data_IF_148373035128
#
_entry.id   IF_148373035128
#
_cell.length_a   1.000
_cell.length_b   1.000
_cell.length_c   1.000
_cell.angle_alpha   90.00
_cell.angle_beta   90.00
_cell.angle_gamma   90.00
#
_symmetry.space_group_name_H-M   'P 1'
#
loop_
_entity.id
_entity.type
_entity.pdbx_description
1 polymer ?
#
# COMPACT_ATOMS: atom_id res chain seq x y z
N UNK A 1 2.27 -23.32 -8.97
CA UNK A 1 1.55 -21.92 -8.37
C UNK A 1 0.21 -22.25 -8.44
N UNK A 2 -0.18 -22.02 -7.65
CA UNK A 2 -1.78 -21.54 -7.23
C UNK A 2 -2.06 -20.07 -7.82
N UNK A 3 -3.35 -20.41 -8.55
CA UNK A 3 -4.07 -19.08 -9.11
C UNK A 3 -3.63 -17.91 -8.09
N UNK A 4 -3.89 -17.43 -7.10
CA UNK A 4 -3.48 -16.31 -6.11
C UNK A 4 -1.96 -16.28 -7.11
N UNK A 5 -1.19 -17.26 -6.39
CA UNK A 5 0.13 -16.84 -6.44
C UNK A 5 0.62 -16.20 -7.71
N UNK A 6 -0.13 -16.87 -9.03
CA UNK A 6 0.36 -16.41 -10.12
C UNK A 6 -0.34 -14.69 -10.09
N UNK A 7 -1.53 -14.35 -9.96
CA UNK A 7 -1.73 -12.86 -9.45
C UNK A 7 -0.81 -12.24 -8.60
N UNK A 8 -0.54 -12.47 -7.44
CA UNK A 8 0.78 -11.72 -7.13
C UNK A 8 1.77 -11.63 -7.51
N UNK A 9 2.16 -12.67 -8.83
CA UNK A 9 3.70 -12.63 -9.58
C UNK A 9 3.54 -11.21 -10.63
N UNK A 10 1.84 -11.62 -11.34
CA UNK A 10 1.41 -10.84 -12.85
C UNK A 10 1.55 -9.46 -11.92
N UNK A 11 1.12 -8.53 -10.77
CA UNK A 11 0.85 -7.67 -10.34
C UNK A 11 2.41 -7.21 -10.13
N UNK A 12 3.38 -8.29 -9.38
CA UNK A 12 5.30 -7.42 -9.69
C UNK A 12 5.80 -7.22 -10.67
N UNK A 13 5.40 -7.95 -11.64
CA UNK A 13 5.68 -7.55 -13.22
C UNK A 13 5.17 -6.37 -13.69
N UNK A 14 3.69 -6.48 -13.06
CA UNK A 14 2.56 -4.88 -13.61
C UNK A 14 3.54 -3.58 -13.19
N UNK A 15 4.42 -3.77 -11.98
CA UNK A 15 5.16 -2.43 -11.01
C UNK A 15 5.97 -1.64 -12.16
N UNK A 16 7.01 -2.58 -12.88
CA UNK A 16 7.92 -1.91 -14.20
C UNK A 16 7.30 -1.34 -15.00
N UNK A 17 5.89 -1.99 -15.28
CA UNK A 17 4.94 -1.51 -16.62
C UNK A 17 4.21 -0.32 -16.30
N UNK A 18 3.96 0.22 -15.28
CA UNK A 18 3.12 1.50 -14.49
C UNK A 18 4.35 2.08 -14.52
N UNK A 19 5.39 2.13 -14.48
CA UNK A 19 6.36 3.11 -13.79
C UNK A 19 7.25 3.34 -15.60
N UNK A 20 7.21 2.42 -16.24
CA UNK A 20 7.56 2.82 -17.73
C UNK A 20 6.40 3.47 -18.23
N UNK A 21 5.00 3.58 -18.09
CA UNK A 21 4.28 4.16 -18.98
C UNK A 21 3.91 5.49 -18.02
N UNK A 22 4.46 5.87 -17.23
CA UNK A 22 4.68 7.06 -16.30
C UNK A 22 5.74 7.63 -16.71
N UNK A 23 7.11 6.67 -17.19
CA UNK A 23 8.13 7.35 -17.91
C UNK A 23 7.34 8.11 -18.88
N UNK A 24 7.28 7.45 -19.73
CA UNK A 24 6.90 7.74 -20.95
C UNK A 24 5.25 8.77 -21.23
N UNK A 25 4.98 9.50 -20.19
CA UNK A 25 3.88 10.52 -19.91
C UNK A 25 2.58 9.99 -19.99
N UNK A 26 2.39 8.92 -20.10
CA UNK A 26 1.10 8.13 -20.41
C UNK A 26 0.17 7.86 -19.11
N UNK A 27 -0.24 8.78 -18.30
CA UNK A 27 -1.02 8.59 -16.72
C UNK A 27 -2.36 8.00 -17.08
N UNK A 28 -3.04 8.10 -18.36
CA UNK A 28 -4.36 7.68 -18.23
C UNK A 28 -3.97 6.13 -18.12
N UNK A 29 -3.19 4.99 -18.96
CA UNK A 29 -2.95 3.70 -19.62
C UNK A 29 -2.07 3.46 -18.29
N UNK A 30 -1.51 4.47 -17.48
CA UNK A 30 -0.64 4.01 -16.20
C UNK A 30 -1.86 3.91 -14.67
N UNK A 31 -2.71 4.51 -15.22
CA UNK A 31 -4.22 4.60 -14.15
C UNK A 31 -4.92 3.40 -14.42
N UNK A 32 -5.00 2.76 -15.57
CA UNK A 32 -5.60 1.56 -15.76
C UNK A 32 -4.89 0.51 -15.12
N UNK A 33 -3.86 0.35 -15.64
CA UNK A 33 -2.52 -1.02 -14.68
C UNK A 33 -2.56 -0.36 -13.42
N UNK A 34 -2.76 0.71 -12.69
CA UNK A 34 -2.45 0.61 -11.01
C UNK A 34 -3.91 0.09 -10.99
N UNK A 35 -5.34 0.60 -11.18
CA UNK A 35 -6.56 0.14 -10.54
C UNK A 35 -6.52 -1.73 -11.09
N UNK A 36 -6.14 -1.78 -11.96
CA UNK A 36 -6.35 -3.10 -12.06
C UNK A 36 -5.03 -4.30 -11.50
N UNK A 37 -4.42 -3.44 -11.46
CA UNK A 37 -3.50 -4.43 -10.23
C UNK A 37 -3.99 -4.25 -8.99
N UNK A 38 -4.88 -3.00 -8.34
CA UNK A 38 -5.42 -2.94 -6.70
C UNK A 38 -6.26 -3.92 -6.87
N UNK A 39 -7.28 -3.62 -7.98
CA UNK A 39 -8.33 -4.40 -7.99
C UNK A 39 -8.24 -6.41 -7.98
N UNK A 40 -7.14 -6.44 -8.64
CA UNK A 40 -6.13 -7.79 -8.30
C UNK A 40 -5.82 -8.70 -7.42
N UNK A 41 -5.15 -7.19 -6.35
CA UNK A 41 -4.74 -7.63 -5.14
C UNK A 41 -6.62 -7.91 -4.10
N UNK A 42 -7.49 -7.48 -4.36
CA UNK A 42 -8.93 -7.27 -3.97
C UNK A 42 -9.17 -8.42 -3.63
N UNK A 43 -9.38 -9.21 -5.48
CA UNK A 43 -9.62 -10.47 -5.78
C UNK A 43 -8.94 -12.07 -5.12
N UNK A 44 -8.07 -11.70 -5.57
CA UNK A 44 -7.16 -13.18 -5.02
C UNK A 44 -6.50 -13.03 -3.20
N UNK A 45 -6.71 -12.20 -3.08
CA UNK A 45 -6.81 -12.11 -1.26
C UNK A 45 -8.31 -12.79 -1.08
N UNK A 46 -9.07 -12.68 -1.67
CA UNK A 46 -10.92 -13.23 -1.30
C UNK A 46 -10.79 -14.44 -2.00
N UNK A 47 -10.30 -14.69 -3.38
CA UNK A 47 -10.43 -16.09 -4.02
C UNK A 47 -9.41 -17.37 -2.51
N UNK A 48 -8.10 -16.66 -2.40
CA UNK A 48 -7.42 -17.34 -1.41
C UNK A 48 -7.45 -17.66 -0.36
N UNK A 49 -8.79 -17.36 0.32
CA UNK A 49 -9.71 -17.11 1.60
C UNK A 49 -10.73 -18.11 1.65
N UNK A 50 -11.75 -18.26 0.59
CA UNK A 50 -12.60 -18.83 0.57
C UNK A 50 -12.46 -20.15 -0.11
N UNK A 51 -11.23 -20.33 -0.48
CA UNK A 51 -11.00 -21.82 -1.22
C UNK A 51 -9.65 -22.48 -0.56
N UNK A 52 -9.32 -21.71 0.77
CA UNK A 52 -8.02 -22.33 1.33
C UNK A 52 -6.70 -22.55 0.72
N UNK A 53 -6.53 -21.94 -0.42
CA UNK A 53 -5.30 -21.77 -1.48
C UNK A 53 -3.93 -21.26 -0.91
N UNK A 54 -3.86 -20.40 0.41
CA UNK A 54 -2.93 -19.76 0.85
C UNK A 54 -1.95 -20.34 1.27
N UNK A 55 -0.86 -20.18 0.60
CA UNK A 55 0.34 -20.15 0.50
C UNK A 55 1.35 -19.74 1.52
N UNK A 56 2.65 -20.22 1.82
CA UNK A 56 3.06 -19.26 2.80
C UNK A 56 4.13 -17.93 1.90
N UNK A 57 4.50 -18.51 0.66
CA UNK A 57 5.08 -17.26 -0.76
C UNK A 57 3.54 -16.00 -0.61
N UNK A 58 2.74 -16.57 -1.06
CA UNK A 58 1.16 -16.22 -0.78
C UNK A 58 1.06 -14.68 0.87
N UNK A 59 1.03 -15.44 1.50
CA UNK A 59 1.38 -14.68 2.96
C UNK A 59 2.59 -13.47 3.10
N UNK A 60 3.82 -13.93 2.13
CA UNK A 60 4.97 -13.00 2.23
C UNK A 60 4.98 -12.43 1.08
N UNK A 61 4.70 -12.30 -0.40
CA UNK A 61 4.26 -11.91 -1.26
C UNK A 61 3.05 -10.85 -1.73
N UNK A 62 2.47 -10.88 -1.35
CA UNK A 62 0.84 -10.43 -1.12
C UNK A 62 1.03 -8.91 -0.47
N UNK A 63 1.45 -8.77 0.61
CA UNK A 63 1.79 -7.81 1.65
C UNK A 63 3.28 -6.51 1.07
N UNK A 64 3.71 -7.41 -0.21
CA UNK A 64 5.11 -7.15 -0.30
C UNK A 64 4.87 -6.06 -1.47
N UNK A 65 4.01 -6.74 -2.93
CA UNK A 65 3.46 -6.22 -3.44
C UNK A 65 2.73 -5.18 -3.93
N UNK A 66 1.57 -5.41 -2.84
CA UNK A 66 1.01 -3.84 -2.99
C UNK A 66 1.41 -2.81 -2.30
N UNK A 67 2.49 -2.93 -1.55
CA UNK A 67 3.17 -1.91 -0.50
C UNK A 67 4.09 -1.67 -2.16
N UNK A 68 4.97 -2.03 -2.87
CA UNK A 68 5.54 -1.85 -3.63
C UNK A 68 4.52 -0.90 -5.27
N UNK A 69 3.88 -1.69 -5.56
CA UNK A 69 2.94 -0.56 -6.21
C UNK A 69 2.67 1.11 -5.33
N UNK A 70 2.10 0.71 -4.32
CA UNK A 70 1.79 2.15 -3.66
C UNK A 70 3.20 3.37 -3.56
N UNK A 71 4.36 2.90 -3.01
CA UNK A 71 5.20 2.94 -3.06
C UNK A 71 5.57 3.83 -4.69
N UNK A 72 5.87 2.87 -5.16
CA UNK A 72 6.05 3.19 -7.00
C UNK A 72 5.45 4.88 -7.46
N UNK A 73 3.93 4.67 -7.36
CA UNK A 73 3.08 5.80 -7.78
C UNK A 73 3.35 7.12 -7.32
N UNK A 74 3.94 6.72 -5.60
CA UNK A 74 4.34 8.32 -4.41
C UNK A 74 5.89 8.50 -4.71
N UNK A 75 6.67 7.72 -4.90
CA UNK A 75 8.09 8.41 -6.04
C UNK A 75 7.78 8.26 -6.86
N UNK A 76 7.09 8.75 -7.92
CA UNK A 76 7.10 9.11 -9.49
C UNK A 76 5.89 10.65 -9.04
N UNK A 77 5.36 10.91 -7.93
CA UNK A 77 4.76 11.94 -7.28
C UNK A 77 5.49 12.73 -6.90
N UNK A 78 6.49 12.35 -6.40
CA UNK A 78 7.74 13.33 -5.89
C UNK A 78 8.82 13.44 -6.64
N UNK A 79 9.30 12.68 -7.91
CA UNK A 79 10.13 13.00 -9.13
C UNK A 79 9.26 14.02 -9.95
N UNK A 80 8.28 14.43 -10.09
CA UNK A 80 7.37 15.65 -10.68
C UNK A 80 7.06 16.54 -9.77
N UNK A 81 7.75 16.34 -8.76
CA UNK A 81 6.94 17.72 -7.80
C UNK A 81 5.85 17.49 -7.18
N UNK A 82 4.96 17.11 -7.42
CA UNK A 82 3.63 16.69 -7.13
C UNK A 82 3.95 16.19 -5.16
N UNK A 83 4.54 15.39 -4.97
CA UNK A 83 4.42 15.11 -3.28
C UNK A 83 5.83 15.88 -3.03
N UNK A 84 5.88 16.04 -1.29
CA UNK A 84 7.09 16.02 -1.14
C UNK A 84 7.86 14.92 -0.58
N UNK A 85 9.29 14.77 -0.49
CA UNK A 85 9.57 13.59 -0.41
C UNK A 85 9.66 12.70 1.71
N UNK A 86 9.72 14.00 2.06
CA UNK A 86 9.46 13.99 4.02
C UNK A 86 7.79 13.39 4.12
N UNK A 87 6.74 13.66 2.60
CA UNK A 87 5.35 12.97 2.96
C UNK A 87 5.44 11.68 2.32
N UNK A 88 6.17 11.16 2.09
CA UNK A 88 6.41 9.69 1.14
C UNK A 88 7.33 9.12 2.06
N UNK A 89 8.30 9.48 3.01
CA UNK A 89 9.35 9.15 4.22
C UNK A 89 8.09 8.36 5.19
N UNK A 90 7.67 9.76 5.71
CA UNK A 90 6.25 9.31 6.41
C UNK A 90 5.64 8.04 6.20
N UNK A 91 4.89 7.94 4.67
CA UNK A 91 4.29 6.74 4.71
C UNK A 91 5.15 5.63 4.46
N UNK A 92 6.49 5.68 4.13
CA UNK A 92 7.39 4.23 4.37
C UNK A 92 7.89 4.22 5.84
N UNK A 93 7.91 4.91 6.59
CA UNK A 93 8.40 4.49 8.15
C UNK A 93 7.15 3.96 8.89
N UNK A 94 6.03 4.13 8.62
CA UNK A 94 4.77 3.56 9.13
C UNK A 94 4.65 2.60 8.81
N UNK A 95 4.47 1.93 7.37
CA UNK A 95 4.25 0.76 6.64
C UNK A 95 5.63 -0.22 7.20
N UNK A 96 6.65 -0.05 7.39
CA UNK A 96 7.89 -0.45 7.77
C UNK A 96 7.39 -0.98 9.52
N UNK A 97 7.30 0.07 10.39
CA UNK A 97 7.21 0.02 11.47
C UNK A 97 6.00 -0.82 12.08
N UNK A 98 5.09 -0.62 11.06
CA UNK A 98 3.79 -1.74 11.81
C UNK A 98 4.01 -2.97 11.09
N UNK A 99 4.37 -3.31 10.22
CA UNK A 99 4.72 -4.43 9.35
C UNK A 99 5.48 -5.29 10.52
N UNK A 100 7.26 -4.50 11.01
CA UNK A 100 8.15 -5.36 12.45
C UNK A 100 7.37 -5.89 13.50
N UNK A 101 6.25 -4.18 14.12
CA UNK A 101 5.38 -4.76 15.02
C UNK A 101 4.69 -5.91 15.11
N UNK A 102 4.24 -6.37 13.74
CA UNK A 102 3.20 -7.31 13.61
C UNK A 102 4.13 -8.46 13.35
N UNK A 103 5.20 -8.62 13.02
CA UNK A 103 6.40 -9.90 13.32
C UNK A 103 6.87 -10.24 14.15
N UNK A 104 6.84 -9.36 15.35
CA UNK A 104 7.56 -8.77 17.04
C UNK A 104 5.86 -10.16 17.55
N UNK A 105 4.82 -9.62 16.88
CA UNK A 105 3.38 -9.99 17.59
C UNK A 105 3.68 -11.04 17.02
N UNK A 106 2.92 -12.01 15.89
CA UNK A 106 3.46 -12.76 15.70
C UNK A 106 4.20 -14.53 15.93
N UNK A 107 5.37 -13.85 16.37
CA UNK A 107 6.59 -14.31 16.68
C UNK A 107 6.31 -14.87 18.18
N UNK A 108 5.18 -14.05 18.78
CA UNK A 108 4.95 -14.34 20.40
C UNK A 108 3.69 -15.09 19.85
N UNK A 109 3.23 -15.49 18.68
CA UNK A 109 1.90 -16.25 18.97
C UNK A 109 0.50 -15.29 18.80
N UNK A 110 0.67 -14.01 18.67
CA UNK A 110 -0.04 -13.21 18.83
C UNK A 110 -0.58 -12.68 17.25
N UNK A 111 -1.99 -12.37 16.68
CA UNK A 111 -2.27 -12.14 15.73
C UNK A 111 -2.91 -10.85 15.92
N UNK A 112 -2.46 -9.75 15.76
CA UNK A 112 -2.60 -8.08 15.70
C UNK A 112 -3.62 -8.33 14.19
N UNK A 113 -4.65 -7.61 14.09
CA UNK A 113 -5.54 -7.38 13.30
C UNK A 113 -5.34 -5.77 12.71
N UNK A 114 -5.90 -5.84 11.16
CA UNK A 114 -5.79 -4.64 11.03
C UNK A 114 -6.97 -3.35 11.69
N UNK A 115 -6.43 -2.31 12.65
CA UNK A 115 -7.58 -1.43 12.70
C UNK A 115 -8.26 -1.01 11.79
N UNK A 116 -9.81 0.16 12.51
CA UNK A 116 -10.05 0.52 11.38
C UNK A 116 -9.52 1.44 10.77
N UNK A 117 -9.17 2.65 11.51
CA UNK A 117 -8.03 3.68 10.69
C UNK A 117 -7.13 3.11 9.72
N UNK A 118 -6.40 1.89 10.07
CA UNK A 118 -5.56 0.99 9.39
C UNK A 118 -6.20 0.90 7.59
N UNK A 119 -7.23 0.58 7.80
CA UNK A 119 -8.42 0.10 6.69
C UNK A 119 -8.63 1.45 6.02
N UNK A 120 -9.04 2.98 6.61
CA UNK A 120 -9.42 4.29 6.17
C UNK A 120 -7.99 5.13 5.69
N UNK A 121 -7.21 4.74 6.60
CA UNK A 121 -5.91 4.97 5.62
C UNK A 121 -5.46 4.09 4.29
N UNK A 122 -5.79 3.25 3.93
CA UNK A 122 -5.24 2.51 2.90
C UNK A 122 -6.05 2.93 1.96
N UNK A 123 -7.86 3.17 2.17
CA UNK A 123 -8.41 3.23 1.32
C UNK A 123 -8.42 4.68 0.43
N UNK A 124 -8.36 6.02 1.64
CA UNK A 124 -7.96 7.35 1.38
C UNK A 124 -6.68 7.34 0.28
N UNK A 125 -5.52 6.30 0.73
CA UNK A 125 -4.79 6.52 0.08
C UNK A 125 -4.79 6.14 -1.76
N UNK A 126 -5.26 4.76 -1.46
CA UNK A 126 -6.03 4.66 -3.01
C UNK A 126 -6.45 5.43 -3.61
N UNK A 127 -7.53 6.18 -2.87
CA UNK A 127 -8.09 7.31 -3.83
C UNK A 127 -7.80 8.58 -4.48
N UNK A 128 -6.58 9.25 -3.25
CA UNK A 128 -6.17 9.70 -3.65
C UNK A 128 -4.95 9.63 -4.71
N UNK A 129 -4.23 8.59 -4.74
CA UNK A 129 -3.54 7.62 -6.07
C UNK A 129 -3.71 7.98 -6.95
N UNK A 130 -5.33 7.68 -7.13
CA UNK A 130 -6.12 7.46 -8.43
C UNK A 130 -6.33 8.80 -9.07
N UNK A 131 -6.47 9.95 -7.63
CA UNK A 131 -7.07 11.20 -8.28
C UNK A 131 -6.00 11.85 -9.09
N UNK A 132 -4.27 11.80 -7.76
CA UNK A 132 -3.27 12.11 -8.62
C UNK A 132 -2.90 11.81 -9.79
N UNK A 133 -3.03 10.87 -9.90
CA UNK A 133 -2.72 10.00 -11.89
C UNK A 133 -3.26 10.71 -13.08
N UNK A 134 -4.86 11.48 -12.60
CA UNK A 134 -5.37 12.68 -13.14
C UNK A 134 -4.85 13.73 -13.46
N UNK A 135 -5.07 14.89 -14.19
CA UNK A 135 -4.29 15.69 -14.63
C UNK A 135 -5.89 16.77 -13.93
N UNK A 136 -5.18 16.61 -12.21
CA UNK A 136 -6.43 17.36 -11.47
C UNK A 136 -5.09 18.83 -11.18
N UNK A 137 -6.41 20.11 -10.81
CA UNK A 137 -5.77 21.20 -10.07
C UNK A 137 -5.14 20.93 -9.12
N UNK A 138 -3.22 21.75 -8.93
CA UNK A 138 -2.44 21.68 -8.22
C UNK A 138 -3.12 21.58 -6.68
N UNK A 139 -4.23 22.52 -6.26
CA UNK A 139 -5.00 22.58 -5.07
C UNK A 139 -5.48 21.15 -4.94
N UNK A 140 -6.18 20.50 -5.45
CA UNK A 140 -6.58 18.70 -5.27
C UNK A 140 -5.53 18.05 -4.95
N UNK A 141 -4.20 18.28 -5.46
CA UNK A 141 -3.32 17.35 -5.38
C UNK A 141 -2.24 17.58 -4.19
N UNK A 142 -2.55 18.75 -3.45
CA UNK A 142 -1.70 19.43 -2.66
C UNK A 142 -2.74 18.78 -1.10
N UNK A 143 -4.31 18.92 -1.35
CA UNK A 143 -5.24 18.36 -0.04
C UNK A 143 -4.79 16.77 -0.63
N UNK A 144 -4.87 16.05 -1.75
CA UNK A 144 -4.88 14.33 -1.82
C UNK A 144 -3.15 13.66 -0.92
N UNK A 145 -2.41 14.83 -0.73
CA UNK A 145 -1.02 14.66 -0.16
C UNK A 145 -1.27 14.44 1.44
N UNK A 146 -1.84 15.64 1.78
CA UNK A 146 -1.70 15.92 3.32
C UNK A 146 -2.67 14.78 3.72
N UNK A 147 -4.09 14.50 3.18
CA UNK A 147 -4.71 13.29 3.46
C UNK A 147 -4.46 11.94 3.46
N UNK A 148 -3.56 11.89 2.38
CA UNK A 148 -2.37 11.09 2.31
C UNK A 148 -1.26 10.65 4.17
N UNK A 149 -0.57 11.91 4.31
CA UNK A 149 0.10 12.20 5.09
C UNK A 149 -0.69 11.87 6.66
N UNK A 150 -1.47 12.89 6.77
CA UNK A 150 -2.51 13.14 8.12
C UNK A 150 -3.01 11.63 8.31
N UNK A 151 -3.51 10.77 7.25
CA UNK A 151 -4.39 9.25 7.97
C UNK A 151 -3.01 8.49 7.65
N UNK A 152 -2.06 8.66 7.18
CA UNK A 152 -0.79 8.19 7.64
C UNK A 152 -0.33 8.07 9.27
N UNK A 153 -0.19 9.18 9.49
CA UNK A 153 0.41 9.63 10.80
C UNK A 153 -0.58 9.26 11.82
N UNK A 154 -2.11 9.41 11.90
CA UNK A 154 -2.88 9.54 12.83
C UNK A 154 -3.12 7.94 12.65
N UNK A 155 -3.12 6.90 11.82
CA UNK A 155 -3.44 5.35 11.71
C UNK A 155 -1.87 5.36 12.48
N UNK A 156 -0.63 5.26 12.16
CA UNK A 156 0.61 4.98 12.93
C UNK A 156 0.44 5.10 14.29
N UNK A 157 -0.12 6.39 14.49
CA UNK A 157 -0.19 6.55 16.46
C UNK A 157 -0.73 5.67 17.10
N UNK A 158 -2.06 5.37 16.17
CA UNK A 158 -2.99 5.20 16.89
C UNK A 158 -2.82 3.27 17.06
N UNK A 159 -1.99 2.79 16.37
CA UNK A 159 -1.44 1.33 15.87
C UNK A 159 -0.45 1.15 17.34
N UNK A 160 0.19 2.18 17.53
CA UNK A 160 1.60 1.85 18.44
C UNK A 160 1.03 2.04 19.29
N UNK A 161 -0.03 3.29 19.82
CA UNK A 161 -0.44 3.48 21.58
C UNK A 161 -1.56 2.16 21.86
N UNK A 162 -2.57 1.42 20.93
CA UNK A 162 -2.80 0.19 20.87
C UNK A 162 -2.34 -1.43 21.29
N UNK A 163 -1.00 -1.25 20.87
CA UNK A 163 -0.47 -2.11 21.02
C UNK A 163 0.85 -2.08 21.74
N UNK A 164 1.31 -1.13 22.67
CA UNK A 164 2.24 -1.21 23.20
C UNK A 164 2.33 -2.21 24.34
N UNK A 165 1.79 -3.20 24.39
CA UNK A 165 1.77 -3.97 24.97
C UNK A 165 3.29 -4.76 24.99
N UNK A 166 3.19 -5.63 23.23
CA UNK A 166 3.69 -6.41 22.67
C UNK A 166 5.30 -5.29 22.45
N UNK A 167 5.40 -4.13 22.45
CA UNK A 167 6.91 -3.64 22.65
C UNK A 167 7.22 -3.62 23.87
N UNK A 168 6.60 -3.33 25.22
CA UNK A 168 7.08 -3.56 26.36
C UNK A 168 7.68 -5.10 26.59
N UNK A 169 6.61 -5.99 26.38
CA UNK A 169 7.21 -7.46 26.20
C UNK A 169 8.18 -8.01 25.39
N UNK A 170 8.53 -7.22 24.78
CA UNK A 170 10.13 -7.58 23.28
C UNK A 170 11.23 -7.06 24.28
#
# INVERSE_FOLDING_TARGET
MNLPNKLTMARIVLIPVFMLLLYFRQPIPALIVFVAASVTDFLDGHIARKYDLVTDFGKFADPLADKMLVTAAMLWFVENGQMRAWMLLIVICREFAVSGLRMIAADKGRVIAAGWSGKVKTASTMVCIVLMLLPIPAVINTICCWVITLTTLYSGVEYFVKNKDVIQSA
#
